data_IF_754105273159
#
_entry.id   IF_754105273159
#
_cell.length_a   1.000
_cell.length_b   1.000
_cell.length_c   1.000
_cell.angle_alpha   90.00
_cell.angle_beta   90.00
_cell.angle_gamma   90.00
#
_symmetry.space_group_name_H-M   'P 1'
#
loop_
_entity.id
_entity.type
_entity.pdbx_description
1 polymer ?
#
# COMPACT_ATOMS: atom_id res chain seq x y z
N UNK A 1 1.54 -14.25 -30.64
CA UNK A 1 1.13 -13.51 -30.07
C UNK A 1 1.05 -12.91 -28.98
N UNK A 2 2.69 -12.20 -28.50
CA UNK A 2 3.29 -11.78 -27.16
C UNK A 2 2.04 -10.67 -26.54
N UNK A 3 1.73 -11.36 -25.56
CA UNK A 3 0.82 -10.51 -24.71
C UNK A 3 1.37 -9.95 -23.38
N UNK A 4 2.04 -8.77 -23.96
CA UNK A 4 2.93 -7.56 -22.80
C UNK A 4 2.04 -8.08 -22.03
N UNK A 5 2.05 -8.75 -20.74
CA UNK A 5 1.42 -7.80 -19.36
C UNK A 5 1.51 -7.15 -19.01
N UNK A 6 1.70 -5.59 -19.28
CA UNK A 6 1.79 -4.25 -19.03
C UNK A 6 0.94 -4.83 -17.13
N UNK A 7 2.17 -4.42 -16.34
CA UNK A 7 1.57 -4.38 -14.95
C UNK A 7 1.36 -2.71 -14.76
N UNK A 8 -0.18 -3.02 -13.87
CA UNK A 8 -0.67 -1.78 -13.58
C UNK A 8 0.03 -0.59 -12.75
N UNK A 9 -0.20 0.48 -13.19
CA UNK A 9 0.55 1.42 -12.26
C UNK A 9 0.65 1.35 -11.07
N UNK A 10 -0.30 1.04 -10.19
CA UNK A 10 -0.35 0.80 -8.83
C UNK A 10 0.65 -0.54 -8.43
N UNK A 11 1.04 -1.47 -9.31
CA UNK A 11 2.11 -2.12 -9.04
C UNK A 11 3.34 -1.71 -9.40
N UNK A 12 3.27 -0.72 -10.38
CA UNK A 12 4.95 -0.15 -10.88
C UNK A 12 5.09 0.40 -9.64
N UNK A 13 3.89 1.43 -9.13
CA UNK A 13 4.71 2.27 -7.73
C UNK A 13 5.02 1.14 -6.34
N UNK A 14 3.89 0.59 -6.09
CA UNK A 14 4.15 -0.86 -5.23
C UNK A 14 5.34 -1.35 -4.72
N UNK A 15 6.08 -1.88 -6.65
CA UNK A 15 7.43 -2.01 -6.59
C UNK A 15 8.74 -1.24 -6.09
N UNK A 16 8.37 0.15 -6.52
CA UNK A 16 9.13 1.05 -6.15
C UNK A 16 9.34 1.45 -4.82
N UNK A 17 8.02 1.39 -4.04
CA UNK A 17 8.50 1.05 -2.56
C UNK A 17 9.65 0.47 -2.09
N UNK A 18 8.77 -0.74 -2.56
CA UNK A 18 9.44 -2.21 -1.93
C UNK A 18 10.80 -2.01 -2.11
N UNK A 19 11.13 -1.72 -3.30
CA UNK A 19 12.71 -2.10 -3.40
C UNK A 19 13.52 -0.58 -2.81
N UNK A 20 12.93 0.72 -2.26
CA UNK A 20 13.65 2.24 -1.79
C UNK A 20 13.75 1.47 -0.39
N UNK A 21 12.80 1.02 0.70
CA UNK A 21 12.22 0.61 1.59
C UNK A 21 12.73 -0.29 2.48
N UNK A 22 12.74 -1.47 1.73
CA UNK A 22 13.35 -2.94 1.56
C UNK A 22 14.60 -3.39 2.78
N UNK A 23 15.43 -2.49 2.59
CA UNK A 23 16.85 -2.13 2.83
C UNK A 23 16.41 -1.94 4.74
N UNK A 24 15.67 -1.31 4.96
CA UNK A 24 15.25 -0.58 6.35
C UNK A 24 13.73 -1.22 7.07
N UNK A 25 13.41 -1.89 6.25
CA UNK A 25 11.88 -2.10 6.97
C UNK A 25 11.61 -3.54 6.19
N UNK A 26 10.61 -3.93 7.02
CA UNK A 26 9.60 -5.17 6.37
C UNK A 26 8.50 -4.82 5.55
N UNK A 27 8.60 -5.02 4.59
CA UNK A 27 7.93 -4.70 3.34
C UNK A 27 6.50 -5.79 3.70
N UNK A 28 5.13 -5.51 3.28
CA UNK A 28 4.24 -6.55 2.84
C UNK A 28 3.53 -6.03 2.05
N UNK A 29 3.38 -6.80 1.04
CA UNK A 29 2.44 -5.98 -0.22
C UNK A 29 1.62 -6.89 -0.67
N UNK A 30 0.40 -6.12 -0.85
CA UNK A 30 -1.41 -7.05 -1.20
C UNK A 30 -1.83 -6.78 -2.54
N UNK A 31 -1.08 -6.11 -3.53
CA UNK A 31 -1.11 -5.90 -4.76
C UNK A 31 -1.86 -7.11 -5.88
N UNK A 32 -1.07 -7.71 -5.66
CA UNK A 32 -1.54 -9.49 -6.29
C UNK A 32 -2.51 -10.24 -5.63
N UNK A 33 -2.12 -9.81 -4.50
CA UNK A 33 -3.17 -11.13 -4.07
C UNK A 33 -3.55 -10.94 -2.62
N UNK A 34 -4.86 -10.13 -1.69
CA UNK A 34 -4.57 -9.38 -0.35
C UNK A 34 -4.45 -10.56 0.55
N UNK A 35 -3.11 -11.04 1.32
CA UNK A 35 -2.72 -12.21 2.19
C UNK A 35 -2.52 -11.29 3.76
N UNK A 36 -2.50 -10.11 3.37
CA UNK A 36 -1.95 -9.41 4.63
C UNK A 36 -3.05 -8.36 5.21
N UNK A 37 -3.79 -8.80 6.55
CA UNK A 37 -4.88 -7.63 7.04
C UNK A 37 -3.96 -7.38 8.21
N UNK A 38 -4.83 -5.60 8.27
CA UNK A 38 -4.29 -4.99 9.75
C UNK A 38 -5.38 -4.02 9.86
N UNK A 39 -5.95 -4.03 11.32
CA UNK A 39 -6.67 -2.84 11.27
C UNK A 39 -8.21 -3.06 10.74
N UNK A 40 -8.57 -3.81 10.35
CA UNK A 40 -9.95 -4.12 9.33
C UNK A 40 -9.64 -4.19 8.31
N UNK A 41 -8.19 -3.83 7.68
CA UNK A 41 -7.99 -3.64 6.10
C UNK A 41 -7.14 -4.51 5.49
N UNK A 42 -7.28 -4.86 4.18
CA UNK A 42 -5.98 -4.79 3.51
C UNK A 42 -5.29 -4.17 2.68
N UNK A 43 -4.31 -3.44 2.94
CA UNK A 43 -3.57 -1.95 2.92
C UNK A 43 -2.93 -2.68 1.22
N UNK A 44 -2.54 -2.15 0.59
CA UNK A 44 -1.74 -2.50 -0.68
C UNK A 44 -0.46 -2.32 -0.34
N UNK A 45 -0.31 -1.52 0.86
CA UNK A 45 1.23 -2.08 1.11
C UNK A 45 1.48 -1.69 2.62
N UNK A 46 2.28 -2.82 3.78
CA UNK A 46 2.50 -2.91 4.85
C UNK A 46 3.64 -2.55 5.34
N UNK A 47 4.24 -1.46 5.88
CA UNK A 47 5.59 -1.31 5.95
C UNK A 47 5.61 -1.51 7.98
N UNK A 48 6.48 -2.24 8.22
CA UNK A 48 6.90 -2.76 9.68
C UNK A 48 8.50 -2.70 10.15
N UNK A 49 8.24 -2.25 11.14
CA UNK A 49 9.94 -2.24 11.73
C UNK A 49 10.46 -3.51 11.71
N UNK A 50 11.93 -4.38 11.03
CA UNK A 50 12.22 -5.23 10.85
C UNK A 50 12.38 -6.22 12.24
N UNK A 51 12.44 -5.62 13.20
CA UNK A 51 13.63 -5.74 14.21
C UNK A 51 12.20 -6.06 15.35
N UNK A 52 11.15 -5.14 15.52
CA UNK A 52 9.79 -5.36 16.64
C UNK A 52 8.91 -6.10 15.81
N UNK A 53 8.66 -5.98 14.46
CA UNK A 53 7.67 -6.00 13.58
C UNK A 53 6.62 -5.60 13.79
N UNK A 54 6.46 -4.35 14.54
CA UNK A 54 5.69 -2.97 14.88
C UNK A 54 5.08 -2.43 13.59
N UNK A 55 4.04 -2.14 13.11
CA UNK A 55 3.28 -1.58 11.98
C UNK A 55 3.80 -0.21 12.33
N UNK A 56 4.42 0.07 11.15
CA UNK A 56 4.83 1.77 11.47
C UNK A 56 4.13 2.19 10.36
N UNK A 57 3.81 1.90 9.22
CA UNK A 57 3.24 2.43 8.51
C UNK A 57 1.87 1.32 7.18
N UNK A 58 0.81 1.33 6.89
CA UNK A 58 -0.19 1.25 6.07
C UNK A 58 -0.36 2.27 4.76
N UNK A 59 -0.57 1.46 3.69
CA UNK A 59 -0.43 2.42 2.44
C UNK A 59 -1.47 2.23 1.52
N UNK A 60 -1.76 2.86 0.50
CA UNK A 60 -2.90 2.31 -0.44
C UNK A 60 -2.54 3.34 -1.66
N UNK A 61 -2.52 2.61 -2.59
CA UNK A 61 -2.18 3.35 -4.06
C UNK A 61 -3.52 3.16 -5.17
N UNK A 62 -4.07 3.99 -5.06
CA UNK A 62 -5.07 4.38 -5.15
C UNK A 62 -5.00 5.26 -7.27
N UNK A 63 -5.35 4.44 -7.84
CA UNK A 63 -5.15 5.02 -9.47
C UNK A 63 -6.47 6.48 -9.86
N UNK A 64 -6.04 7.71 -9.73
CA UNK A 64 -6.84 8.52 -9.97
C UNK A 64 -7.93 9.05 -10.44
N UNK A 65 -9.24 8.15 -10.16
CA UNK A 65 -10.53 8.06 -11.16
C UNK A 65 -11.20 9.41 -10.10
N UNK A 66 -11.13 9.14 -9.16
CA UNK A 66 -12.22 9.90 -7.58
C UNK A 66 -11.35 10.09 -6.64
N UNK A 67 -10.39 10.72 -6.58
CA UNK A 67 -9.53 11.76 -5.75
C UNK A 67 -10.11 11.90 -4.17
N UNK A 68 -11.89 12.60 -4.78
CA UNK A 68 -12.55 13.21 -3.48
C UNK A 68 -13.48 11.86 -2.47
N UNK A 69 -13.16 11.00 -3.37
CA UNK A 69 -14.04 9.44 -2.80
C UNK A 69 -12.95 8.74 -2.09
N UNK A 70 -11.77 9.03 -2.10
CA UNK A 70 -10.30 8.72 -1.57
C UNK A 70 -10.41 9.31 -0.31
N UNK A 71 -10.31 10.32 -0.81
CA UNK A 71 -10.35 11.04 1.08
C UNK A 71 -11.50 11.04 1.94
N UNK A 72 -12.78 10.77 1.01
CA UNK A 72 -13.82 10.68 2.39
C UNK A 72 -13.63 9.48 2.81
N UNK A 73 -13.04 7.95 2.45
CA UNK A 73 -12.50 7.29 2.71
C UNK A 73 -11.60 7.30 3.88
N UNK A 74 -10.26 8.07 3.69
CA UNK A 74 -9.27 8.18 4.66
C UNK A 74 -9.73 8.84 6.08
N UNK A 75 -10.55 10.10 6.04
CA UNK A 75 -11.67 10.71 6.66
C UNK A 75 -12.14 9.79 8.36
N UNK A 76 -12.91 8.66 7.28
CA UNK A 76 -13.69 7.55 8.17
C UNK A 76 -12.57 6.66 8.66
N UNK A 77 -11.23 6.38 8.13
CA UNK A 77 -10.24 5.66 8.75
C UNK A 77 -9.42 6.13 9.81
N UNK A 78 -9.46 7.41 10.20
CA UNK A 78 -8.82 8.30 10.97
C UNK A 78 -8.58 7.64 12.86
N UNK A 79 -9.20 6.52 12.80
CA UNK A 79 -8.68 5.49 14.18
C UNK A 79 -7.48 4.56 14.02
N UNK A 80 -6.83 4.80 12.45
CA UNK A 80 -5.90 4.19 12.36
C UNK A 80 -4.51 5.06 12.95
N UNK A 81 -3.66 5.12 13.61
CA UNK A 81 -2.32 5.91 14.15
C UNK A 81 -1.85 6.07 13.42
N UNK A 82 -1.15 5.70 11.76
CA UNK A 82 -0.49 6.28 10.59
C UNK A 82 -0.96 5.04 9.41
N UNK A 83 -1.60 6.20 8.90
CA UNK A 83 -2.11 5.58 7.33
C UNK A 83 -1.54 6.65 6.58
N UNK A 84 -0.33 6.43 5.33
CA UNK A 84 0.21 7.11 4.63
C UNK A 84 -0.45 6.76 3.19
N UNK A 85 -1.51 8.10 2.79
CA UNK A 85 -1.97 7.88 1.28
C UNK A 85 -1.09 8.41 0.10
N UNK A 86 -0.66 7.76 -0.68
CA UNK A 86 0.10 7.86 -2.47
C UNK A 86 -0.95 8.04 -3.07
N UNK A 87 -1.30 8.88 -4.06
CA UNK A 87 -2.30 9.20 -5.32
C UNK A 87 -0.79 9.07 -6.19
N UNK A 88 -1.34 8.66 -7.00
CA UNK A 88 -0.72 8.74 -8.46
C UNK A 88 -1.58 8.54 -9.82
#
# INVERSE_FOLDING_TARGET
>A
MIETNIASESYLVVQQIEKILSDRFKILCNVDTPQHYIGGLFPDVIVMDKTTDKVLFAIEVKKNRQFSNCILQWKNLSSLPATLYIVV
#
